data_IF_191448160538
#
_entry.id   IF_191448160538
#
_cell.length_a   1.000
_cell.length_b   1.000
_cell.length_c   1.000
_cell.angle_alpha   90.00
_cell.angle_beta   90.00
_cell.angle_gamma   90.00
#
_symmetry.space_group_name_H-M   'P 1'
#
loop_
_entity.id
_entity.type
_entity.pdbx_description
1 polymer ?
#
# COMPACT_ATOMS: atom_id res chain seq x y z
N UNK A 1 -1.55 7.59 8.50
CA UNK A 1 -2.68 8.06 7.93
C UNK A 1 -2.31 8.52 6.52
N UNK A 2 -1.15 8.48 6.75
CA UNK A 2 -0.43 9.55 4.55
C UNK A 2 -1.21 8.13 3.80
N UNK A 3 -0.99 6.98 3.34
CA UNK A 3 -2.11 5.99 2.79
C UNK A 3 -2.91 6.25 2.94
N UNK A 4 -3.84 6.30 4.08
CA UNK A 4 -5.18 6.75 4.53
C UNK A 4 -5.54 7.77 3.57
N UNK A 5 -5.13 8.54 3.64
CA UNK A 5 -5.77 9.89 2.75
C UNK A 5 -5.75 9.35 1.09
N UNK A 6 -4.48 8.69 0.90
CA UNK A 6 -4.72 8.33 -0.95
C UNK A 6 -6.08 7.10 -0.56
N UNK A 7 -6.49 6.37 0.36
CA UNK A 7 -7.52 5.63 0.42
C UNK A 7 -8.88 6.12 0.60
N UNK A 8 -8.82 7.57 0.78
CA UNK A 8 -9.96 8.39 1.40
C UNK A 8 -10.16 9.38 -0.44
N UNK A 9 -8.96 9.63 -0.62
CA UNK A 9 -9.21 10.14 -2.44
C UNK A 9 -9.90 8.98 -2.94
N UNK A 10 -9.49 7.72 -3.30
CA UNK A 10 -9.93 6.59 -3.71
C UNK A 10 -11.36 6.38 -4.03
N UNK A 11 -12.25 6.27 -2.57
CA UNK A 11 -13.60 6.16 -1.85
C UNK A 11 -14.30 7.29 -3.05
N UNK A 12 -13.58 8.53 -2.19
CA UNK A 12 -14.61 9.65 -2.54
C UNK A 12 -14.84 10.36 -4.24
N UNK A 13 -13.76 10.08 -4.83
CA UNK A 13 -13.62 9.39 -6.53
C UNK A 13 -14.64 8.63 -7.19
N UNK A 14 -14.62 7.44 -6.68
CA UNK A 14 -15.74 6.16 -6.76
C UNK A 14 -16.96 6.72 -6.10
N UNK A 15 -17.16 8.10 -5.31
CA UNK A 15 -18.50 8.29 -5.35
C UNK A 15 -18.84 9.32 -5.93
N UNK A 16 -18.18 9.94 -6.17
CA UNK A 16 -18.60 11.33 -6.81
C UNK A 16 -18.49 11.48 -8.31
N UNK A 17 -17.66 10.66 -9.14
CA UNK A 17 -17.68 9.94 -10.12
C UNK A 17 -18.00 8.98 -10.87
N UNK A 18 -19.31 9.02 -11.75
CA UNK A 18 -20.35 7.42 -11.54
C UNK A 18 -20.03 7.07 -13.37
N UNK A 19 -19.24 7.70 -14.25
CA UNK A 19 -19.23 7.16 -14.89
C UNK A 19 -17.39 5.98 -15.12
N UNK A 20 -17.24 5.46 -16.54
CA UNK A 20 -15.70 4.31 -16.24
C UNK A 20 -14.86 5.33 -16.08
N UNK A 21 -14.49 6.02 -16.03
CA UNK A 21 -12.95 6.65 -15.53
C UNK A 21 -12.91 7.11 -14.13
N UNK A 22 -13.61 6.50 -13.45
CA UNK A 22 -13.89 7.07 -12.24
C UNK A 22 -12.71 5.80 -11.16
N UNK A 23 -12.74 4.81 -12.01
CA UNK A 23 -11.79 3.76 -11.30
C UNK A 23 -10.09 4.00 -11.16
N UNK A 24 -10.21 4.51 -12.93
CA UNK A 24 -8.53 5.09 -13.11
C UNK A 24 -8.44 5.80 -12.75
N UNK A 25 -8.85 7.50 -12.69
CA UNK A 25 -8.55 8.46 -12.02
C UNK A 25 -8.52 8.39 -10.28
N UNK A 26 -9.35 7.81 -9.39
CA UNK A 26 -9.13 7.22 -8.09
C UNK A 26 -7.88 6.51 -8.03
N UNK A 27 -8.00 5.24 -8.78
CA UNK A 27 -6.36 5.05 -8.46
C UNK A 27 -5.04 5.53 -9.18
N UNK A 28 -5.08 6.85 -10.01
CA UNK A 28 -3.77 7.58 -10.21
C UNK A 28 -3.83 8.40 -8.36
N UNK A 29 -5.06 9.38 -8.06
CA UNK A 29 -5.08 10.06 -6.85
C UNK A 29 -4.98 9.28 -5.63
N UNK A 30 -4.79 8.03 -5.70
CA UNK A 30 -4.55 7.25 -4.53
C UNK A 30 -2.82 7.69 -4.61
N UNK A 31 -1.95 7.74 -5.53
CA UNK A 31 -0.88 7.87 -5.50
C UNK A 31 -0.38 8.79 -4.46
N UNK A 32 -1.02 10.14 -3.97
CA UNK A 32 -0.84 10.79 -2.97
C UNK A 32 -0.49 10.65 -1.99
N UNK A 33 -1.18 9.20 -1.39
CA UNK A 33 -0.74 8.77 -0.02
C UNK A 33 0.92 8.51 -0.08
N UNK A 34 1.15 7.60 -1.06
CA UNK A 34 2.66 7.52 -1.38
C UNK A 34 3.50 8.42 -1.31
N UNK A 35 3.30 9.04 -2.27
CA UNK A 35 3.89 10.78 -2.16
C UNK A 35 4.00 11.41 -1.11
N UNK A 36 3.23 11.20 -0.56
CA UNK A 36 3.45 11.83 1.19
C UNK A 36 4.51 10.81 1.98
N UNK A 37 4.22 9.83 1.98
CA UNK A 37 5.22 8.87 2.47
C UNK A 37 6.46 9.20 1.96
N UNK A 38 6.60 9.15 0.91
CA UNK A 38 8.38 9.79 0.34
C UNK A 38 8.42 10.71 0.82
N UNK A 39 8.24 12.07 0.57
CA UNK A 39 8.56 13.55 0.60
C UNK A 39 8.63 13.64 1.85
N UNK A 40 8.28 13.17 2.74
CA UNK A 40 8.04 13.17 4.14
C UNK A 40 8.48 12.98 4.79
N UNK A 41 9.66 11.70 4.26
CA UNK A 41 10.40 10.89 5.34
C UNK A 41 9.75 10.04 5.76
N UNK A 42 8.32 9.68 5.80
CA UNK A 42 7.63 8.52 6.90
C UNK A 42 7.70 6.88 6.16
N UNK A 43 7.63 6.84 7.83
CA UNK A 43 8.11 5.10 7.78
C UNK A 43 6.58 4.24 7.22
N UNK A 44 6.68 3.67 6.56
CA UNK A 44 5.69 2.84 5.88
C UNK A 44 6.36 1.56 5.60
N UNK A 45 5.68 0.31 6.33
CA UNK A 45 5.93 -1.04 6.78
C UNK A 45 6.01 -1.60 5.39
N UNK A 46 5.38 -1.22 4.22
CA UNK A 46 5.33 -2.01 3.05
C UNK A 46 6.63 -1.44 2.38
N UNK A 47 7.01 0.07 2.52
CA UNK A 47 8.22 0.31 2.08
C UNK A 47 9.68 0.11 2.70
N UNK A 48 9.33 -0.17 3.98
CA UNK A 48 9.96 -0.82 4.68
C UNK A 48 11.13 -1.90 5.09
N UNK A 49 10.19 -2.87 4.77
CA UNK A 49 10.14 -4.41 4.46
C UNK A 49 11.26 -4.72 3.61
N UNK A 50 10.90 -4.25 2.52
CA UNK A 50 11.89 -5.29 1.35
C UNK A 50 13.17 -4.26 1.63
N UNK A 51 13.58 -2.92 2.06
CA UNK A 51 14.74 -2.21 2.39
C UNK A 51 15.75 -2.85 3.78
N UNK A 52 14.92 -3.95 4.71
CA UNK A 52 15.91 -4.62 6.09
C UNK A 52 17.57 -4.66 5.53
N UNK A 53 17.69 -5.31 4.61
CA UNK A 53 19.36 -5.21 4.23
C UNK A 53 20.15 -4.47 3.09
N UNK A 54 19.46 -3.46 3.50
CA UNK A 54 20.06 -2.01 2.40
C UNK A 54 20.65 -0.88 3.77
N UNK A 55 20.17 -1.26 4.81
CA UNK A 55 20.66 0.18 5.38
C UNK A 55 22.00 -0.29 6.38
N UNK A 56 22.51 0.67 7.04
CA UNK A 56 24.09 0.47 7.51
C UNK A 56 23.68 -0.13 9.10
N UNK A 57 22.42 0.33 9.77
CA UNK A 57 21.87 -0.30 10.82
C UNK A 57 22.03 -1.64 10.82
N UNK A 58 22.36 -2.22 12.19
CA UNK A 58 22.05 -3.89 12.13
C UNK A 58 20.83 -4.31 11.76
N UNK A 59 20.77 -5.51 10.98
CA UNK A 59 19.61 -6.32 10.82
C UNK A 59 18.92 -6.16 12.07
N UNK A 60 19.35 -6.43 12.69
CA UNK A 60 18.15 -6.67 13.81
C UNK A 60 17.55 -5.39 14.59
N UNK A 61 17.61 -4.46 14.50
CA UNK A 61 17.29 -3.23 15.20
C UNK A 61 16.32 -2.89 13.79
N UNK A 62 16.56 -3.24 12.38
CA UNK A 62 15.32 -2.94 11.60
C UNK A 62 14.59 -3.90 11.86
N UNK A 63 14.60 -5.44 11.77
CA UNK A 63 13.52 -6.39 12.16
C UNK A 63 12.69 -5.77 13.24
N UNK A 64 13.37 -5.20 14.52
CA UNK A 64 12.81 -4.95 15.65
C UNK A 64 11.82 -3.66 15.30
N UNK A 65 12.22 -2.68 14.33
CA UNK A 65 11.68 -1.46 14.48
C UNK A 65 10.00 -2.16 13.39
N UNK A 66 9.94 -3.02 12.52
CA UNK A 66 8.95 -3.88 11.57
C UNK A 66 7.48 -3.67 12.43
N UNK A 67 7.41 -4.04 13.80
CA UNK A 67 6.25 -4.42 14.18
C UNK A 67 5.97 -3.23 14.54
N UNK A 68 6.58 -2.16 15.02
CA UNK A 68 6.39 -1.06 15.83
C UNK A 68 5.97 -0.04 14.58
N UNK A 69 6.53 -0.07 13.65
CA UNK A 69 5.90 0.80 12.19
C UNK A 69 4.56 0.34 11.93
N UNK A 70 4.35 -1.21 11.66
CA UNK A 70 3.39 -1.85 11.32
C UNK A 70 2.39 -1.27 12.09
N UNK A 71 2.56 -1.81 13.86
CA UNK A 71 1.31 -1.11 14.80
C UNK A 71 1.05 0.60 14.12
N UNK A 72 1.80 1.19 14.11
CA UNK A 72 1.83 2.53 14.36
C UNK A 72 0.94 3.15 12.75
N UNK A 73 1.35 2.25 12.03
CA UNK A 73 0.68 2.85 10.26
C UNK A 73 -0.87 1.93 10.71
N UNK A 74 -1.30 0.95 11.30
CA UNK A 74 -2.74 0.49 11.85
C UNK A 74 -3.21 0.97 12.14
N UNK A 75 -3.14 1.89 13.62
CA UNK A 75 -3.58 2.70 14.64
C UNK A 75 -3.97 4.00 13.06
N UNK A 76 -2.84 4.57 12.71
CA UNK A 76 -3.01 5.67 11.70
C UNK A 76 -4.21 5.47 10.59
N UNK A 77 -3.89 4.30 10.25
CA UNK A 77 -4.89 4.22 8.77
C UNK A 77 -6.26 3.53 9.46
N UNK A 78 -6.71 2.64 10.32
CA UNK A 78 -7.98 2.37 11.23
C UNK A 78 -8.46 3.73 11.64
N UNK A 79 -7.68 3.85 12.43
CA UNK A 79 -8.19 5.56 13.13
C UNK A 79 -8.39 6.57 11.91
N UNK A 80 -8.30 6.98 11.33
CA UNK A 80 -8.21 7.95 10.21
C UNK A 80 -9.76 6.78 9.17
N UNK A 81 -9.69 5.77 9.10
CA UNK A 81 -10.85 5.08 8.48
C UNK A 81 -12.06 5.13 9.48
N UNK A 82 -11.96 4.98 10.54
CA UNK A 82 -13.00 5.43 11.66
C UNK A 82 -13.67 6.52 11.76
N UNK A 83 -12.25 8.10 11.87
CA UNK A 83 -13.37 9.22 11.93
C UNK A 83 -13.86 9.70 10.45
N UNK A 84 -13.48 8.74 9.06
CA UNK A 84 -14.15 9.27 7.95
C UNK A 84 -15.30 9.06 7.96
N UNK A 85 -15.63 6.98 8.69
CA UNK A 85 -16.82 6.53 8.53
C UNK A 85 -17.78 7.95 9.41
N UNK A 86 -17.19 8.62 10.67
CA UNK A 86 -18.16 9.09 11.23
C UNK A 86 -18.87 10.67 10.97
N UNK A 87 -17.45 11.14 10.57
CA UNK A 87 -17.73 12.47 9.12
C UNK A 87 -18.51 12.28 8.43
N UNK A 88 -18.69 11.47 7.34
CA UNK A 88 -19.42 11.16 6.58
C UNK A 88 -20.60 9.95 6.73
N UNK A 89 -21.03 9.97 7.69
CA UNK A 89 -22.16 9.17 8.26
C UNK A 89 -23.58 8.94 7.03
N UNK A 90 -24.12 10.22 7.17
CA UNK A 90 -24.73 10.72 7.05
C UNK A 90 -24.89 10.94 4.84
N UNK A 91 -23.73 10.08 4.64
CA UNK A 91 -23.44 10.18 3.11
C UNK A 91 -23.37 8.90 2.20
N UNK A 92 -24.48 8.79 2.06
CA UNK A 92 -25.10 7.35 1.55
C UNK A 92 -24.19 6.53 0.70
N UNK A 93 -24.21 7.30 -0.53
CA UNK A 93 -23.36 7.22 -1.49
C UNK A 93 -21.65 6.62 -1.03
N UNK A 94 -20.82 7.75 -0.16
CA UNK A 94 -19.48 7.20 0.75
C UNK A 94 -19.88 5.77 1.60
N UNK A 95 -20.72 5.79 2.25
CA UNK A 95 -21.17 4.59 3.20
C UNK A 95 -21.05 3.73 2.05
N UNK A 96 -21.93 3.96 1.30
CA UNK A 96 -22.12 2.19 0.08
C UNK A 96 -21.04 2.06 -0.71
N UNK A 97 -20.25 2.92 -0.84
CA UNK A 97 -18.79 2.63 -1.57
C UNK A 97 -17.79 1.97 -0.31
N UNK A 98 -17.69 2.74 0.70
CA UNK A 98 -16.72 2.35 1.75
C UNK A 98 -17.04 0.84 2.01
N UNK A 99 -18.08 0.23 2.26
CA UNK A 99 -18.75 -1.12 2.38
C UNK A 99 -18.41 -2.13 1.20
N UNK A 100 -18.74 -1.15 -0.27
CA UNK A 100 -18.88 -2.50 -0.87
C UNK A 100 -17.12 -2.73 -0.94
N UNK A 101 -16.17 -1.75 -1.08
CA UNK A 101 -14.68 -2.26 -1.17
C UNK A 101 -14.35 -2.90 -0.10
N UNK A 102 -14.74 -2.56 1.01
CA UNK A 102 -14.35 -3.53 2.33
C UNK A 102 -14.94 -5.14 1.98
N UNK A 103 -16.11 -5.35 1.43
CA UNK A 103 -16.97 -6.68 0.96
C UNK A 103 -16.33 -7.41 0.40
N UNK A 104 -15.81 -6.33 -0.47
CA UNK A 104 -14.89 -7.16 -1.84
C UNK A 104 -13.66 -7.52 -1.56
N UNK A 105 -12.98 -7.18 -0.89
CA UNK A 105 -11.52 -7.43 0.12
C UNK A 105 -11.42 -8.96 0.89
N UNK A 106 -12.90 -8.82 1.55
CA UNK A 106 -12.84 -10.08 2.45
C UNK A 106 -13.87 -11.08 1.63
N UNK A 107 -14.00 -11.27 0.37
CA UNK A 107 -14.82 -12.25 -0.74
C UNK A 107 -13.43 -13.04 -1.64
N UNK A 108 -12.29 -12.89 -1.27
CA UNK A 108 -11.79 -13.58 -1.99
C UNK A 108 -11.08 -14.89 -0.65
N UNK A 109 -11.19 -15.80 -1.27
CA UNK A 109 -10.20 -16.96 -0.96
C UNK A 109 -8.53 -16.11 -0.02
N UNK A 110 -8.30 -17.17 0.93
CA UNK A 110 -6.68 -16.50 1.57
C UNK A 110 -5.89 -16.74 0.74
N UNK A 111 -5.77 -17.74 -0.53
CA UNK A 111 -4.90 -17.81 -1.68
C UNK A 111 -4.46 -16.84 -2.27
N UNK A 112 -5.66 -16.61 -3.12
CA UNK A 112 -5.99 -15.32 -3.95
C UNK A 112 -5.60 -13.91 -2.59
N UNK A 113 -6.22 -13.55 -2.21
CA UNK A 113 -5.73 -12.48 -1.29
C UNK A 113 -4.09 -12.44 -1.10
N UNK A 114 -3.51 -13.61 -0.69
CA UNK A 114 -2.28 -13.72 -0.75
C UNK A 114 -1.63 -13.23 -2.39
N UNK A 115 -2.01 -14.11 -3.23
CA UNK A 115 -0.96 -14.02 -4.65
C UNK A 115 -1.13 -12.52 -4.74
N UNK A 116 -2.47 -11.68 -5.23
CA UNK A 116 -2.37 -10.56 -5.23
C UNK A 116 -1.76 -9.68 -4.22
N UNK A 117 -1.58 -10.01 -3.53
CA UNK A 117 -1.09 -8.91 -2.08
C UNK A 117 0.73 -8.68 -2.55
N UNK A 118 1.07 -10.07 -2.79
CA UNK A 118 2.07 -10.06 -3.76
C UNK A 118 2.68 -9.33 -4.70
N UNK A 119 1.64 -9.07 -5.69
CA UNK A 119 2.08 -7.95 -7.02
C UNK A 119 2.31 -6.72 -5.86
N UNK A 120 1.21 -6.69 -5.52
CA UNK A 120 1.00 -4.86 -4.62
C UNK A 120 2.71 -4.60 -4.28
N UNK A 121 2.87 -5.71 -3.22
CA UNK A 121 4.17 -5.34 -2.54
C UNK A 121 4.82 -5.10 -3.32
N UNK A 122 5.39 -5.90 -4.39
CA UNK A 122 6.59 -5.52 -5.22
C UNK A 122 6.45 -4.23 -6.42
N UNK A 123 5.29 -4.34 -6.26
CA UNK A 123 5.23 -2.44 -6.93
C UNK A 123 5.29 -0.89 -6.17
N UNK A 124 4.51 -1.52 -4.38
CA UNK A 124 5.48 -0.60 -3.39
C UNK A 124 6.35 -0.40 -3.41
N UNK A 125 7.13 -1.46 -3.47
CA UNK A 125 8.88 -1.91 -3.38
C UNK A 125 9.52 -0.80 -4.25
N UNK A 126 9.29 -1.39 -5.77
CA UNK A 126 9.78 -0.90 -6.97
C UNK A 126 9.54 0.71 -7.03
N UNK A 127 8.45 1.34 -6.67
CA UNK A 127 8.24 2.61 -6.19
C UNK A 127 9.01 3.53 -5.08
N UNK A 128 9.32 3.09 -3.85
CA UNK A 128 9.54 3.59 -3.08
C UNK A 128 11.40 3.55 -3.39
N UNK A 129 11.97 2.19 -4.19
CA UNK A 129 12.82 1.94 -4.68
C UNK A 129 13.84 2.71 -5.89
N UNK A 130 12.35 3.24 -6.46
CA UNK A 130 12.60 4.16 -7.90
C UNK A 130 12.76 5.90 -6.96
N UNK A 131 11.79 6.45 -6.12
CA UNK A 131 12.36 7.33 -5.46
C UNK A 131 13.44 7.53 -4.41
N UNK A 132 13.87 6.61 -4.15
CA UNK A 132 15.28 6.35 -3.41
C UNK A 132 16.57 6.73 -4.49
N UNK A 133 16.40 5.83 -5.37
CA UNK A 133 17.80 5.78 -6.09
C UNK A 133 17.86 6.48 -7.20
N UNK A 134 17.13 7.07 -7.79
CA UNK A 134 16.37 7.94 -8.78
C UNK A 134 17.09 9.33 -8.51
N UNK A 135 17.64 10.48 -9.22
CA UNK A 135 17.71 11.60 -8.86
C UNK A 135 16.88 13.05 -9.29
N UNK A 136 16.16 12.54 -10.68
CA UNK A 136 15.49 13.29 -11.08
C UNK A 136 14.01 13.31 -10.73
N UNK A 137 13.63 14.29 -10.20
CA UNK A 137 12.03 14.51 -9.42
C UNK A 137 11.01 13.67 -10.46
N UNK A 138 11.09 14.56 -11.23
CA UNK A 138 10.16 13.54 -12.32
C UNK A 138 9.93 12.33 -12.25
N UNK A 139 11.03 11.71 -12.23
CA UNK A 139 11.10 10.73 -13.01
C UNK A 139 10.52 10.00 -11.38
N UNK A 140 11.27 10.19 -10.13
CA UNK A 140 10.69 9.90 -8.83
C UNK A 140 9.08 9.36 -8.81
N UNK A 141 8.23 10.97 -9.12
CA UNK A 141 6.64 11.17 -9.04
C UNK A 141 6.01 10.19 -10.21
N UNK A 142 6.85 10.00 -11.09
CA UNK A 142 5.95 9.41 -12.29
C UNK A 142 6.06 7.55 -12.04
N UNK A 143 7.63 7.78 -11.42
CA UNK A 143 7.58 5.84 -10.81
C UNK A 143 6.87 5.69 -9.80
N UNK A 144 6.36 6.48 -8.72
CA UNK A 144 5.23 6.62 -7.47
C UNK A 144 4.01 6.27 -8.09
N UNK A 145 3.29 7.06 -9.00
CA UNK A 145 2.26 7.42 -9.76
C UNK A 145 1.94 6.16 -10.54
N UNK A 146 2.76 5.88 -11.35
CA UNK A 146 2.86 4.29 -12.13
C UNK A 146 2.88 3.36 -11.37
N UNK A 147 3.27 3.09 -10.37
CA UNK A 147 3.16 1.80 -9.60
C UNK A 147 2.29 1.87 -8.85
N UNK A 148 2.23 2.89 -8.19
CA UNK A 148 0.72 3.08 -7.22
C UNK A 148 -0.36 2.83 -8.19
N UNK A 149 -0.85 3.49 -9.29
CA UNK A 149 -2.01 3.04 -10.16
C UNK A 149 -2.03 1.79 -10.59
N UNK A 150 -0.93 1.46 -11.09
CA UNK A 150 -0.86 -0.24 -11.38
C UNK A 150 -1.93 -1.13 -10.24
N UNK A 151 -1.53 -1.11 -8.99
CA UNK A 151 -1.66 -1.93 -8.12
C UNK A 151 -3.06 -1.60 -7.63
N UNK A 152 -3.24 -0.72 -7.71
CA UNK A 152 -5.14 0.31 -7.49
C UNK A 152 -5.35 -0.46 -8.17
N UNK A 153 -5.24 -0.09 -9.54
CA UNK A 153 -6.38 -0.45 -10.70
C UNK A 153 -6.66 -2.11 -10.85
N UNK A 154 -5.64 -2.88 -10.80
CA UNK A 154 -5.81 -4.05 -10.82
C UNK A 154 -6.49 -4.75 -9.91
N UNK A 155 -6.61 -3.68 -8.42
CA UNK A 155 -7.79 -4.20 -7.32
C UNK A 155 -6.46 -5.29 -6.57
N UNK A 156 -5.47 -4.79 -6.51
CA UNK A 156 -4.17 -5.76 -5.55
C UNK A 156 -4.08 -5.10 -4.04
N UNK A 157 -3.82 -5.78 -3.37
CA UNK A 157 -4.23 -5.71 -1.98
C UNK A 157 -2.95 -5.43 -0.97
N UNK A 158 -3.27 -3.92 -1.08
CA UNK A 158 -2.34 -3.32 0.45
C UNK A 158 -2.60 -3.39 1.67
N UNK A 159 -1.94 -3.80 2.56
CA UNK A 159 -2.14 -3.99 4.14
C UNK A 159 -2.89 -2.79 4.43
N UNK A 160 -1.89 -1.98 4.32
CA UNK A 160 -2.34 -0.50 5.14
C UNK A 160 -3.67 0.69 4.57
N UNK A 161 -3.86 0.31 3.31
CA UNK A 161 -4.82 0.69 2.55
C UNK A 161 -6.00 -0.16 2.81
N UNK A 162 -6.00 -1.80 3.44
CA UNK A 162 -7.07 -2.65 3.77
C UNK A 162 -7.81 -1.98 4.83
N UNK A 163 -6.07 -1.57 6.22
CA UNK A 163 -7.03 -1.23 7.47
C UNK A 163 -7.75 0.23 7.42
N UNK A 164 -7.92 1.24 5.98
CA UNK A 164 -7.98 2.28 6.28
C UNK A 164 -10.18 1.82 5.30
N UNK A 165 -9.49 1.14 4.44
CA UNK A 165 -11.12 0.47 4.31
C UNK A 165 -12.06 0.20 4.65
N UNK A 166 -11.49 -0.85 5.78
CA UNK A 166 -12.23 -1.21 7.19
C UNK A 166 -12.78 -0.73 7.86
N UNK A 167 -11.92 0.17 8.80
CA UNK A 167 -12.02 1.52 9.44
C UNK A 167 -13.52 2.37 8.98
N UNK A 168 -13.29 2.99 7.52
CA UNK A 168 -13.89 3.72 6.85
C UNK A 168 -15.45 2.80 7.11
N UNK A 169 -16.03 1.44 6.42
CA UNK A 169 -17.01 0.82 6.43
C UNK A 169 -16.98 -0.07 7.51
N UNK A 170 -16.46 0.14 9.32
CA UNK A 170 -16.57 0.17 9.82
C UNK A 170 -16.84 -1.71 10.28
N UNK A 171 -16.33 -2.39 9.16
CA UNK A 171 -16.22 -3.72 9.45
C UNK A 171 -15.37 -4.29 10.30
N UNK A 172 -15.63 -5.38 11.09
CA UNK A 172 -15.01 -6.14 12.00
C UNK A 172 -15.89 -7.43 12.12
N UNK A 173 -14.34 -8.14 11.43
CA UNK A 173 -14.94 -9.21 11.38
C UNK A 173 -13.97 -10.43 11.31
N UNK A 174 -14.31 -12.00 11.60
CA UNK A 174 -12.66 -13.15 11.41
C UNK A 174 -12.36 -13.19 9.82
N UNK A 175 -13.52 -12.76 8.42
CA UNK A 175 -12.39 -12.73 7.15
C UNK A 175 -11.39 -11.17 7.30
N UNK A 176 -11.81 -10.18 7.82
CA UNK A 176 -10.85 -8.90 7.85
C UNK A 176 -9.39 -8.92 8.35
N UNK A 177 -9.67 -10.28 9.98
CA UNK A 177 -8.73 -10.66 10.13
C UNK A 177 -7.67 -11.43 9.52
N UNK A 178 -8.37 -12.74 8.75
CA UNK A 178 -7.81 -13.11 8.17
C UNK A 178 -7.33 -12.05 6.57
N UNK A 179 -7.69 -11.49 6.26
CA UNK A 179 -7.28 -10.82 4.94
C UNK A 179 -5.92 -10.15 5.50
N UNK A 180 -6.15 -9.32 6.56
CA UNK A 180 -4.92 -8.39 7.20
C UNK A 180 -3.87 -9.58 6.79
N UNK A 181 -3.69 -10.60 7.75
CA UNK A 181 -2.81 -11.52 7.69
C UNK A 181 -2.12 -11.96 6.61
N UNK A 182 -3.01 -12.18 5.23
CA UNK A 182 -2.66 -12.84 4.28
C UNK A 182 -2.11 -11.30 3.44
N UNK A 183 -2.80 -10.39 3.33
CA UNK A 183 -1.85 -8.70 2.86
C UNK A 183 -0.77 -8.71 3.39
N UNK A 184 -0.46 -8.80 4.55
CA UNK A 184 0.90 -8.26 5.50
C UNK A 184 1.57 -9.52 4.47
N UNK A 185 1.49 -10.54 4.91
CA UNK A 185 2.51 -11.43 4.67
C UNK A 185 3.10 -11.38 2.91
N UNK A 186 2.17 -11.66 2.06
CA UNK A 186 1.77 -11.26 0.27
C UNK A 186 2.83 -9.87 0.37
N UNK A 187 2.18 -9.23 1.09
CA UNK A 187 2.84 -7.51 0.60
C UNK A 187 4.69 -7.61 0.60
N UNK A 188 4.93 -8.24 2.30
CA UNK A 188 6.00 -9.00 2.49
C UNK A 188 7.32 -9.56 1.34
N UNK A 189 6.07 -10.63 1.00
CA UNK A 189 6.97 -11.66 0.03
C UNK A 189 7.16 -10.60 -1.29
N UNK A 190 6.21 -10.14 -1.69
CA UNK A 190 6.42 -9.36 -3.00
C UNK A 190 8.04 -8.25 -2.68
N UNK A 191 8.00 -8.00 -1.80
CA UNK A 191 8.73 -7.12 -1.53
C UNK A 191 10.27 -7.42 -1.41
N UNK A 192 10.52 -8.37 -0.82
CA UNK A 192 11.90 -9.58 -0.88
C UNK A 192 11.89 -10.11 -2.18
N UNK A 193 10.86 -10.44 -2.91
CA UNK A 193 11.35 -11.56 -4.42
C UNK A 193 11.84 -9.84 -5.39
N UNK A 194 11.43 -8.52 -4.90
CA UNK A 194 12.28 -7.55 -6.24
C UNK A 194 13.75 -7.24 -5.35
N UNK A 195 13.78 -6.96 -3.91
CA UNK A 195 14.90 -6.42 -3.85
C UNK A 195 16.05 -7.68 -4.03
N UNK A 196 15.67 -8.75 -4.09
CA UNK A 196 16.53 -9.95 -4.27
C UNK A 196 16.79 -9.79 -5.84
N UNK A 197 15.46 -10.16 -6.47
CA UNK A 197 16.13 -9.29 -8.42
C UNK A 197 16.97 -8.18 -8.49
N UNK A 198 16.98 -6.89 -7.45
CA UNK A 198 17.97 -6.15 -7.91
C UNK A 198 19.28 -6.38 -6.93
N UNK A 199 19.65 -7.08 -5.98
CA UNK A 199 20.30 -7.86 -5.58
C UNK A 199 21.30 -8.58 -6.61
N UNK A 200 20.90 -9.43 -7.31
CA UNK A 200 21.43 -10.60 -8.38
C UNK A 200 21.70 -9.54 -9.60
N UNK A 201 21.23 -8.34 -10.22
CA UNK A 201 21.47 -7.51 -10.96
C UNK A 201 22.57 -6.84 -10.65
N UNK A 202 22.88 -6.13 -9.15
CA UNK A 202 23.42 -5.56 -8.88
C UNK A 202 25.31 -6.39 -8.90
N UNK A 203 25.44 -7.22 -8.36
CA UNK A 203 26.26 -8.39 -8.27
C UNK A 203 26.53 -9.24 -9.53
N UNK A 204 25.62 -9.08 -10.96
CA UNK A 204 26.10 -9.49 -12.02
C UNK A 204 26.83 -8.60 -12.82
N UNK A 205 26.35 -6.84 -12.39
CA UNK A 205 26.80 -5.71 -13.07
C UNK A 205 28.84 -5.45 -12.89
N UNK A 206 28.79 -6.07 -11.17
CA UNK A 206 30.24 -6.01 -10.79
C UNK A 206 31.13 -6.76 -11.37
N UNK A 207 30.46 -8.32 -11.81
CA UNK A 207 31.51 -9.29 -12.67
C UNK A 207 31.60 -9.01 -13.77
N UNK A 208 30.81 -8.51 -14.39
CA UNK A 208 31.28 -8.12 -16.05
C UNK A 208 32.12 -7.20 -15.76
N UNK A 209 32.35 -5.92 -15.02
CA UNK A 209 33.55 -5.33 -14.70
C UNK A 209 34.87 -5.13 -13.90
N UNK A 210 34.82 -6.98 -13.66
CA UNK A 210 36.28 -7.63 -13.68
C UNK A 210 36.94 -8.06 -14.79
#
# INVERSE_FOLDING_TARGET
>A
MAIGLGSFLFILINTTIKDGSASMLASMMFSVGLILVCVFGLNLYTGKIGLIFDDKRQIKDRVTDLPIILFGNAIGAFGLGILFHFIFINWEDFASVSQAISTMKTLYEPLEVLTNSVFCGALVFIAVYIYKNIENWAMKIIGIVVSVTLFVYCGFQHCIANMFYFGAAFNWNTDMIINLVMVILGNSLGAFAIRLFVYVADVAKLNDRR
#
